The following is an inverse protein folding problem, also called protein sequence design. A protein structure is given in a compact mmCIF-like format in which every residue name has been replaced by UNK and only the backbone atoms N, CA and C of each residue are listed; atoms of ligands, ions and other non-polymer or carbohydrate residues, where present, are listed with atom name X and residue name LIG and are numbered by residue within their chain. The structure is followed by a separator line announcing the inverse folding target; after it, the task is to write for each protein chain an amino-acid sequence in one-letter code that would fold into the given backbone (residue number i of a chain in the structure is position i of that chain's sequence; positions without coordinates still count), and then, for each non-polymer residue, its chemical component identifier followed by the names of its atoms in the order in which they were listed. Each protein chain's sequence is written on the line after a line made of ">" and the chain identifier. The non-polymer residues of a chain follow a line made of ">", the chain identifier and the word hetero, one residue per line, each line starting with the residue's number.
data_IF_713704541533
#
_entry.id   IF_713704541533
#
_cell.length_a   1.000
_cell.length_b   1.000
_cell.length_c   1.000
_cell.angle_alpha   90.00
_cell.angle_beta   90.00
_cell.angle_gamma   90.00
#
_symmetry.space_group_name_H-M   'P 1'
#
loop_
_entity.id
_entity.type
_entity.pdbx_description
1 polymer ?
#
# COMPACT_ATOMS: atom_id res chain seq x y z
N UNK A 1 -8.11 -20.50 -22.91
CA UNK A 1 -7.05 -21.05 -22.58
C UNK A 1 -5.41 -20.52 -22.55
N UNK A 2 -5.22 -19.65 -21.53
CA UNK A 2 -3.74 -18.73 -21.47
C UNK A 2 -3.25 -19.22 -19.91
N UNK A 3 -2.41 -20.19 -19.80
CA UNK A 3 -1.29 -20.96 -18.64
C UNK A 3 -0.17 -19.90 -19.19
N UNK A 4 0.01 -19.09 -17.71
CA UNK A 4 1.55 -18.90 -18.11
C UNK A 4 2.23 -19.50 -16.19
N UNK A 5 2.85 -20.87 -16.18
CA UNK A 5 3.59 -20.82 -15.42
C UNK A 5 4.96 -20.44 -14.95
N UNK A 6 5.08 -19.39 -14.27
CA UNK A 6 6.15 -19.34 -13.64
C UNK A 6 6.66 -19.95 -12.52
N UNK A 7 8.09 -20.88 -13.09
CA UNK A 7 8.65 -21.31 -11.82
C UNK A 7 9.67 -20.66 -10.98
N UNK A 8 9.86 -20.84 -9.84
CA UNK A 8 10.87 -20.05 -8.83
C UNK A 8 11.80 -20.75 -9.08
N UNK A 9 12.70 -19.76 -10.42
CA UNK A 9 14.55 -19.69 -9.91
C UNK A 9 15.04 -18.85 -10.63
N UNK A 10 15.32 -17.56 -10.01
CA UNK A 10 16.48 -17.27 -10.66
C UNK A 10 17.08 -16.08 -9.84
N UNK A 11 17.29 -16.04 -8.49
CA UNK A 11 17.95 -14.86 -7.86
C UNK A 11 19.80 -15.49 -8.00
N UNK A 12 20.84 -15.29 -9.20
CA UNK A 12 21.63 -15.26 -9.25
C UNK A 12 22.39 -14.35 -10.37
N UNK A 13 23.15 -13.06 -9.80
CA UNK A 13 24.61 -12.86 -10.64
C UNK A 13 24.40 -12.43 -12.17
N UNK A 14 24.36 -10.88 -12.29
CA UNK A 14 24.89 -10.39 -13.55
C UNK A 14 25.29 -11.08 -14.54
N UNK A 15 24.21 -10.56 -15.50
CA UNK A 15 24.62 -10.12 -16.94
C UNK A 15 24.10 -8.71 -17.81
N UNK A 16 24.79 -7.79 -17.94
CA UNK A 16 23.87 -7.10 -19.02
C UNK A 16 23.07 -8.00 -20.41
N UNK A 17 21.63 -7.56 -19.85
CA UNK A 17 20.74 -7.87 -20.74
C UNK A 17 19.79 -6.53 -21.00
N UNK A 18 19.23 -6.14 -22.21
CA UNK A 18 18.46 -4.83 -21.94
C UNK A 18 17.52 -5.08 -20.83
N UNK A 19 17.50 -4.02 -20.02
CA UNK A 19 16.80 -3.97 -18.86
C UNK A 19 15.88 -3.25 -19.36
N UNK A 20 14.30 -4.50 -19.76
CA UNK A 20 13.02 -4.32 -19.65
C UNK A 20 12.66 -3.00 -18.93
N UNK A 21 12.52 -1.75 -19.17
CA UNK A 21 11.70 -0.93 -17.85
C UNK A 21 10.81 -1.04 -17.18
N UNK A 22 11.20 -2.05 -16.13
CA UNK A 22 10.01 -2.82 -15.43
C UNK A 22 9.33 -1.96 -14.84
N UNK A 23 8.18 -1.85 -14.78
CA UNK A 23 6.63 -0.93 -13.81
C UNK A 23 6.51 -1.83 -12.65
N UNK A 24 7.05 -1.34 -11.14
CA UNK A 24 6.39 -1.59 -9.74
C UNK A 24 5.47 -1.24 -9.59
N UNK A 25 4.16 -1.98 -9.45
CA UNK A 25 2.78 -1.53 -9.04
C UNK A 25 2.37 -1.83 -7.82
N UNK A 26 2.04 -1.19 -6.74
CA UNK A 26 1.55 -1.58 -5.52
C UNK A 26 -0.02 -1.38 -5.45
N UNK A 27 -0.51 -2.39 -5.24
CA UNK A 27 -2.44 -1.80 -4.28
C UNK A 27 -2.64 -2.18 -3.32
N UNK A 28 -3.23 -0.89 -2.43
CA UNK A 28 -3.31 -1.18 -1.24
C UNK A 28 -5.23 -0.99 -0.82
N UNK A 29 -5.48 -1.77 -0.19
CA UNK A 29 -7.21 -1.00 0.31
C UNK A 29 -7.13 -0.39 1.73
N UNK A 30 -7.75 0.33 1.86
CA UNK A 30 -8.28 0.78 3.04
C UNK A 30 -9.11 -0.34 3.92
N UNK A 31 -9.12 -0.13 5.68
CA UNK A 31 -9.24 -0.71 6.58
C UNK A 31 -11.09 -1.45 5.83
N UNK A 32 -11.77 -0.25 5.57
CA UNK A 32 -13.04 -0.45 5.43
C UNK A 32 -13.69 -0.65 4.21
N UNK A 33 -12.80 -0.41 3.25
CA UNK A 33 -13.13 -0.73 1.70
C UNK A 33 -12.51 -2.17 1.91
N UNK A 34 -11.27 -3.10 2.59
CA UNK A 34 -10.90 -4.21 2.82
C UNK A 34 -11.89 -5.22 3.21
N UNK A 35 -12.55 -4.92 4.71
CA UNK A 35 -14.19 -5.59 5.12
C UNK A 35 -14.81 -5.47 4.48
N UNK A 36 -15.19 -4.55 3.15
CA UNK A 36 -16.61 -4.48 2.62
C UNK A 36 -16.30 -5.63 1.50
N UNK A 37 -15.36 -5.66 0.80
CA UNK A 37 -14.44 -6.76 -0.56
C UNK A 37 -14.24 -8.12 0.26
N UNK A 38 -14.44 -8.14 1.49
CA UNK A 38 -13.47 -9.58 2.25
C UNK A 38 -14.20 -9.46 3.83
N UNK A 39 -15.79 -9.94 3.39
CA UNK A 39 -16.12 -9.70 4.99
C UNK A 39 -15.98 -11.17 5.59
N UNK A 40 -15.65 -12.10 4.77
CA UNK A 40 -15.53 -13.08 5.76
C UNK A 40 -13.82 -13.49 5.55
N UNK A 41 -12.63 -12.55 5.40
CA UNK A 41 -11.32 -12.75 5.00
C UNK A 41 -11.37 -11.13 6.17
N UNK A 42 -11.51 -11.03 7.34
CA UNK A 42 -10.79 -10.19 7.77
C UNK A 42 -9.66 -9.73 8.59
N UNK A 43 -8.73 -8.78 7.87
CA UNK A 43 -7.65 -8.89 8.29
C UNK A 43 -6.80 -9.00 9.96
N UNK A 44 -6.28 -9.89 9.55
CA UNK A 44 -5.83 -10.37 11.69
C UNK A 44 -4.99 -9.20 12.06
N UNK A 45 -4.82 -8.96 13.28
CA UNK A 45 -3.83 -7.89 14.18
C UNK A 45 -4.34 -6.53 14.21
N UNK A 46 -5.85 -6.39 14.22
CA UNK A 46 -6.48 -4.82 14.01
C UNK A 46 -6.38 -3.71 13.76
N UNK A 47 -5.88 -4.36 12.45
CA UNK A 47 -5.84 -3.31 11.13
C UNK A 47 -7.76 -2.32 11.18
N UNK A 48 -7.23 -1.58 11.27
CA UNK A 48 -8.37 -0.91 11.18
C UNK A 48 -8.33 0.64 10.94
N UNK A 49 -9.31 1.86 11.01
CA UNK A 49 -8.26 3.48 10.35
C UNK A 49 -8.13 4.00 11.49
N UNK A 50 -6.90 4.86 11.19
CA UNK A 50 -6.18 5.90 12.46
C UNK A 50 -7.35 6.82 12.52
N UNK A 51 -7.69 6.77 13.80
CA UNK A 51 -8.77 7.80 14.63
C UNK A 51 -7.68 9.21 14.80
N UNK A 52 -8.97 10.32 14.51
CA UNK A 52 -8.24 11.63 14.43
C UNK A 52 -7.56 11.81 15.90
N UNK A 53 -6.35 12.36 15.51
CA UNK A 53 -5.23 12.76 17.32
C UNK A 53 -5.20 13.93 17.10
N UNK A 54 -4.60 14.29 18.57
CA UNK A 54 -3.82 15.59 18.68
C UNK A 54 -2.31 15.44 18.81
N UNK A 55 -0.84 15.69 18.40
CA UNK A 55 0.16 15.57 18.27
C UNK A 55 0.75 17.56 18.58
N UNK A 56 1.70 17.65 19.32
CA UNK A 56 2.05 18.96 19.58
C UNK A 56 0.90 20.05 19.38
N UNK A 57 0.04 19.76 20.20
CA UNK A 57 -0.59 20.60 20.11
C UNK A 57 -1.71 20.91 18.78
N UNK A 58 -1.45 19.81 17.86
CA UNK A 58 -2.27 20.33 16.08
C UNK A 58 -2.89 18.86 16.16
N UNK A 59 -4.40 19.22 15.59
CA UNK A 59 -5.46 18.43 15.30
C UNK A 59 -4.55 17.76 14.10
N UNK A 60 -4.41 16.24 14.47
CA UNK A 60 -4.17 15.21 13.05
C UNK A 60 -5.25 14.51 12.67
N UNK A 61 -5.69 14.66 11.23
CA UNK A 61 -6.34 13.50 10.66
C UNK A 61 -6.53 12.51 10.66
N UNK A 62 -7.65 11.44 11.02
CA UNK A 62 -7.65 10.09 10.80
C UNK A 62 -6.78 9.76 10.08
N UNK A 63 -7.10 8.32 9.11
CA UNK A 63 -6.12 7.54 8.29
C UNK A 63 -7.25 7.92 6.79
N UNK A 64 -6.98 8.18 5.78
CA UNK A 64 -7.97 8.72 4.45
C UNK A 64 -7.42 8.00 3.84
N UNK A 65 -8.29 7.21 2.56
CA UNK A 65 -8.62 7.24 1.37
C UNK A 65 -8.98 5.42 1.69
N UNK A 66 -9.46 5.22 0.49
CA UNK A 66 -10.23 3.42 0.56
C UNK A 66 -9.29 2.70 -0.57
N UNK A 67 -8.42 3.25 -1.51
CA UNK A 67 -7.32 2.53 -2.32
C UNK A 67 -6.43 3.09 -2.90
N UNK A 68 -5.11 2.89 -2.28
CA UNK A 68 -3.65 3.34 -2.75
C UNK A 68 -2.96 2.12 -3.62
N UNK A 69 -2.70 3.16 -4.89
CA UNK A 69 -1.59 2.66 -5.65
C UNK A 69 -0.38 4.11 -5.67
N UNK A 70 0.28 3.09 -5.80
CA UNK A 70 2.39 3.09 -6.28
C UNK A 70 2.58 2.94 -7.64
N UNK A 71 2.97 3.44 -8.23
CA UNK A 71 3.85 2.93 -9.56
C UNK A 71 5.29 4.06 -9.36
N UNK A 72 5.87 3.06 -9.64
CA UNK A 72 6.95 3.46 -9.73
C UNK A 72 8.42 2.50 -11.16
N UNK A 73 8.62 3.56 -12.24
CA UNK A 73 9.80 3.34 -13.22
C UNK A 73 10.69 4.25 -13.14
N UNK A 74 11.81 3.62 -13.91
CA UNK A 74 12.76 4.48 -14.89
C UNK A 74 12.35 5.62 -15.95
N UNK A 75 10.85 5.42 -16.35
CA UNK A 75 10.07 5.85 -17.31
C UNK A 75 8.77 7.00 -16.46
N UNK A 76 9.03 7.92 -15.99
CA UNK A 76 8.41 8.80 -15.85
C UNK A 76 6.77 8.57 -16.54
N UNK A 77 6.96 8.58 -18.03
CA UNK A 77 5.73 8.78 -19.14
C UNK A 77 4.93 7.33 -18.48
N UNK A 78 5.69 5.97 -18.36
CA UNK A 78 5.07 5.28 -18.21
C UNK A 78 3.91 5.08 -16.94
N UNK A 79 4.78 5.87 -15.86
CA UNK A 79 3.45 5.65 -14.25
C UNK A 79 2.59 6.44 -14.61
N UNK A 80 2.47 7.49 -15.01
CA UNK A 80 1.93 9.02 -15.62
C UNK A 80 0.61 8.00 -16.43
N UNK A 81 1.21 7.69 -17.71
CA UNK A 81 -0.07 6.81 -18.37
C UNK A 81 -0.30 5.61 -17.89
N UNK A 82 -0.36 4.87 -16.70
CA UNK A 82 -1.02 4.02 -16.19
C UNK A 82 -2.12 4.66 -15.33
N UNK A 83 -0.97 5.80 -14.25
CA UNK A 83 -2.21 6.53 -14.01
C UNK A 83 -3.68 7.10 -14.29
N UNK A 84 -3.48 7.62 -15.58
CA UNK A 84 -4.39 8.35 -16.46
C UNK A 84 -5.33 6.98 -16.60
N UNK A 85 -5.13 5.94 -17.06
CA UNK A 85 -5.13 4.90 -17.51
C UNK A 85 -6.33 4.25 -16.26
N UNK A 86 -5.96 4.33 -15.01
CA UNK A 86 -6.72 3.84 -14.25
C UNK A 86 -7.39 4.90 -13.13
N UNK A 87 -7.20 6.08 -13.33
CA UNK A 87 -8.36 7.07 -13.50
C UNK A 87 -9.78 6.94 -14.32
N UNK A 88 -9.18 6.96 -15.50
CA UNK A 88 -10.48 6.59 -16.49
C UNK A 88 -11.49 5.50 -16.17
N UNK A 89 -10.91 4.55 -15.77
CA UNK A 89 -11.54 3.23 -15.38
C UNK A 89 -12.00 3.39 -14.21
N UNK A 90 -11.83 3.99 -13.07
CA UNK A 90 -12.57 4.56 -11.70
C UNK A 90 -13.66 5.36 -12.40
N UNK A 91 -13.74 6.02 -13.52
CA UNK A 91 -14.58 7.33 -13.64
C UNK A 91 -15.46 7.91 -12.65
N UNK A 92 -16.36 7.97 -12.49
CA UNK A 92 -17.59 8.67 -11.74
C UNK A 92 -17.47 7.47 -10.02
N UNK A 93 -16.73 6.36 -10.08
CA UNK A 93 -16.98 5.83 -9.24
C UNK A 93 -16.26 5.80 -8.06
N UNK A 94 -14.80 6.72 -8.54
CA UNK A 94 -14.01 6.89 -7.13
C UNK A 94 -13.61 8.64 -7.41
N UNK A 95 -13.67 9.17 -6.19
CA UNK A 95 -12.99 10.29 -6.01
C UNK A 95 -11.18 10.30 -5.68
N UNK A 96 -10.82 11.33 -6.55
CA UNK A 96 -9.39 11.03 -6.35
C UNK A 96 -9.10 11.94 -4.82
N UNK A 97 -8.29 11.66 -3.98
CA UNK A 97 -8.30 12.40 -2.80
C UNK A 97 -6.86 13.18 -2.67
N UNK A 98 -6.00 12.18 -3.31
CA UNK A 98 -4.61 12.55 -3.51
C UNK A 98 -3.92 12.49 -3.92
N UNK A 99 -2.69 12.63 -4.85
CA UNK A 99 -1.77 12.47 -6.38
C UNK A 99 -0.53 13.07 -6.07
N UNK A 100 0.72 12.11 -5.97
CA UNK A 100 1.68 12.45 -5.89
C UNK A 100 2.86 12.00 -6.71
N UNK A 101 3.60 13.38 -7.88
CA UNK A 101 4.73 12.87 -8.80
C UNK A 101 5.47 13.28 -7.42
N UNK A 102 6.41 11.80 -7.60
CA UNK A 102 7.40 12.10 -6.82
C UNK A 102 8.98 11.59 -7.23
N UNK A 103 10.02 12.19 -7.39
CA UNK A 103 10.93 12.04 -7.83
C UNK A 103 12.04 12.00 -6.63
N UNK A 104 13.16 11.09 -6.92
CA UNK A 104 13.94 10.36 -6.24
C UNK A 104 13.77 10.04 -5.05
N UNK A 105 14.44 10.45 -3.89
CA UNK A 105 13.85 9.71 -2.27
C UNK A 105 14.89 9.03 -1.63
N UNK A 106 14.88 8.41 -0.41
CA UNK A 106 15.64 7.37 0.27
C UNK A 106 14.69 6.01 0.63
N UNK A 107 15.22 5.33 0.31
CA UNK A 107 14.25 3.92 0.13
C UNK A 107 15.27 2.97 0.88
N UNK A 108 14.18 1.93 1.79
CA UNK A 108 15.07 1.02 2.49
C UNK A 108 15.00 0.10 1.27
N UNK A 109 16.22 -1.11 1.60
CA UNK A 109 16.16 -2.04 1.45
C UNK A 109 14.80 -2.87 1.37
N UNK A 110 13.62 -3.05 0.65
CA UNK A 110 12.25 -4.09 1.29
C UNK A 110 12.91 -5.21 1.55
N UNK A 111 14.08 -5.51 0.27
CA UNK A 111 14.45 -7.16 -0.23
C UNK A 111 15.50 -7.89 0.86
N UNK A 112 15.91 -7.30 1.48
CA UNK A 112 16.49 -7.61 2.61
C UNK A 112 15.93 -7.46 3.85
N UNK A 113 14.85 -6.53 4.14
CA UNK A 113 14.26 -6.84 4.99
C UNK A 113 12.44 -7.49 5.56
N UNK A 114 12.42 -8.29 4.62
CA UNK A 114 11.14 -8.85 4.01
C UNK A 114 10.15 -9.37 5.43
N UNK A 115 11.55 -10.24 6.46
CA UNK A 115 10.40 -10.29 7.84
C UNK A 115 9.80 -9.48 8.22
N UNK A 116 10.67 -7.79 8.46
CA UNK A 116 9.69 -6.97 9.10
C UNK A 116 8.49 -6.67 8.16
N UNK A 117 8.45 -6.81 6.89
CA UNK A 117 7.53 -6.73 5.80
C UNK A 117 6.43 -7.65 5.54
N UNK A 118 6.60 -8.20 5.49
CA UNK A 118 5.37 -9.42 4.98
C UNK A 118 5.25 -9.90 5.87
N UNK A 119 4.02 -10.29 5.89
CA UNK A 119 3.52 -11.58 6.73
C UNK A 119 3.58 -13.22 6.16
N UNK A 120 4.04 -13.41 7.57
CA UNK A 120 4.95 -14.48 7.47
C UNK A 120 3.81 -15.78 7.65
N UNK A 121 3.76 -16.99 6.92
CA UNK A 121 2.78 -18.12 7.22
C UNK A 121 2.36 -18.46 8.72
N UNK A 122 3.53 -17.90 9.29
CA UNK A 122 3.53 -18.62 11.01
C UNK A 122 1.80 -17.67 11.58
N UNK A 123 2.20 -16.48 11.34
CA UNK A 123 1.11 -15.43 11.89
C UNK A 123 -0.22 -15.77 11.05
N UNK A 124 -0.18 -15.99 9.57
CA UNK A 124 -1.75 -16.03 9.04
C UNK A 124 -1.51 -16.43 7.69
N UNK A 125 -2.01 -17.39 7.19
CA UNK A 125 -2.07 -18.08 6.05
C UNK A 125 -2.38 -17.64 5.39
N UNK A 126 -3.49 -17.10 5.38
CA UNK A 126 -4.56 -16.47 4.26
C UNK A 126 -3.73 -14.99 3.48
N UNK A 127 -3.43 -14.36 4.24
CA UNK A 127 -2.77 -12.88 4.31
C UNK A 127 -0.84 -13.34 3.98
N UNK A 128 -0.56 -14.59 3.76
CA UNK A 128 0.72 -14.53 3.58
C UNK A 128 1.33 -14.08 2.91
N UNK A 129 2.55 -13.41 2.77
CA UNK A 129 3.50 -12.31 1.39
C UNK A 129 2.40 -10.81 1.60
N UNK A 130 1.68 -10.71 2.02
CA UNK A 130 0.90 -9.49 2.20
C UNK A 130 1.55 -8.93 3.27
N UNK A 131 1.27 -7.29 3.07
CA UNK A 131 1.86 -6.36 3.92
C UNK A 131 1.16 -5.40 4.43
N UNK A 132 1.28 -4.10 5.12
CA UNK A 132 0.56 -2.89 5.18
C UNK A 132 1.55 -1.92 5.11
N UNK A 133 0.99 -1.10 4.94
CA UNK A 133 1.52 0.69 4.87
C UNK A 133 1.12 2.05 5.74
N UNK A 134 1.75 2.46 6.32
CA UNK A 134 0.89 3.63 6.60
C UNK A 134 1.98 4.69 5.71
N UNK A 135 1.21 5.66 5.39
CA UNK A 135 1.43 7.04 4.72
C UNK A 135 1.45 8.18 5.11
N UNK A 136 2.52 9.56 5.31
CA UNK A 136 2.01 10.13 5.87
C UNK A 136 2.96 11.29 5.14
N UNK A 137 2.09 12.05 5.40
CA UNK A 137 2.41 13.51 4.35
C UNK A 137 2.68 15.03 5.35
N UNK A 138 4.13 15.39 5.87
CA UNK A 138 4.35 16.36 6.62
C UNK A 138 5.28 17.40 5.58
N UNK A 139 5.06 18.64 6.74
CA UNK A 139 5.71 20.32 6.11
C UNK A 139 6.58 20.32 5.68
N UNK A 140 7.44 19.76 6.91
CA UNK A 140 9.01 19.58 7.26
C UNK A 140 9.63 18.33 6.25
N UNK A 141 10.62 18.59 6.03
CA UNK A 141 11.95 17.48 5.52
C UNK A 141 13.13 17.22 6.13
N UNK A 142 12.81 16.70 7.15
CA UNK A 142 13.38 15.89 7.81
C UNK A 142 13.27 14.90 8.28
N UNK A 143 14.40 13.86 7.67
CA UNK A 143 13.90 12.29 7.92
C UNK A 143 14.64 12.15 9.75
N UNK A 144 13.54 11.31 10.02
CA UNK A 144 13.51 10.81 11.96
C UNK A 144 13.73 9.14 11.64
N UNK A 145 14.43 8.77 12.75
CA UNK A 145 14.58 7.89 12.79
C UNK A 145 13.75 6.18 12.96
N UNK A 146 13.57 5.44 12.55
CA UNK A 146 12.41 4.64 12.44
C UNK A 146 13.48 3.07 12.14
N UNK A 147 12.97 1.84 12.79
CA UNK A 147 13.28 0.94 12.44
C UNK A 147 12.75 -0.01 11.66
N UNK A 148 11.46 0.42 11.05
CA UNK A 148 10.69 -0.09 10.29
C UNK A 148 11.42 0.21 9.02
N UNK A 149 11.14 -0.43 8.12
CA UNK A 149 11.72 0.06 6.68
C UNK A 149 10.27 0.99 5.89
N UNK A 150 11.34 1.90 5.38
CA UNK A 150 10.57 3.18 4.87
C UNK A 150 11.16 3.51 3.43
N UNK A 151 9.78 4.37 2.72
CA UNK A 151 10.30 5.01 1.35
C UNK A 151 10.65 6.49 1.70
N UNK A 152 11.06 7.36 1.89
CA UNK A 152 10.96 8.72 1.80
C UNK A 152 11.22 9.78 0.72
N UNK A 153 10.23 10.75 0.04
CA UNK A 153 10.16 10.95 -0.85
C UNK A 153 10.17 12.75 -0.71
N UNK A 154 11.11 14.00 -0.70
CA UNK A 154 10.64 15.45 -0.99
C UNK A 154 9.21 15.80 -1.68
N UNK A 155 8.62 16.05 -0.94
CA UNK A 155 7.06 16.71 -1.89
C UNK A 155 6.51 17.95 -1.59
N UNK A 156 6.31 18.62 -2.61
CA UNK A 156 5.34 19.81 -1.77
C UNK A 156 4.06 20.41 -1.33
N UNK A 157 4.10 20.55 -0.12
CA UNK A 157 2.89 20.49 0.77
C UNK A 157 2.42 22.07 0.72
N UNK A 158 2.16 22.61 0.12
CA UNK A 158 0.85 24.08 -0.39
C UNK A 158 2.64 24.55 -0.33
N UNK A 159 2.97 25.99 0.03
CA UNK A 159 3.78 26.91 -0.07
C UNK A 159 5.66 25.92 0.39
N UNK A 160 5.34 25.07 1.21
CA UNK A 160 6.48 24.12 2.02
C UNK A 160 7.24 23.65 1.35
N UNK A 161 8.09 22.88 1.24
CA UNK A 161 8.92 21.92 0.78
C UNK A 161 8.85 20.81 1.93
N UNK A 162 8.10 19.76 1.88
CA UNK A 162 7.70 19.03 2.65
C UNK A 162 8.38 17.56 2.47
N UNK A 163 7.56 16.33 3.12
CA UNK A 163 8.14 14.72 3.06
C UNK A 163 6.82 14.20 3.07
N UNK A 164 6.60 12.76 1.83
CA UNK A 164 5.89 11.95 2.12
C UNK A 164 6.24 10.92 2.08
N UNK A 165 6.17 10.03 3.29
CA UNK A 165 6.74 8.76 3.87
C UNK A 165 5.85 7.42 3.50
N UNK A 166 6.58 6.46 3.48
CA UNK A 166 5.50 5.42 3.04
C UNK A 166 6.19 4.46 4.18
N UNK A 167 5.86 4.04 5.44
CA UNK A 167 6.26 2.93 6.07
C UNK A 167 5.64 1.69 5.98
N UNK A 168 6.23 0.40 5.80
CA UNK A 168 5.86 -0.81 5.65
C UNK A 168 5.91 -1.76 7.27
N UNK A 169 5.38 -2.82 7.13
CA UNK A 169 5.25 -3.64 8.10
C UNK A 169 4.51 -4.96 7.76
N UNK A 170 4.76 -5.60 8.78
CA UNK A 170 3.95 -6.93 8.85
C UNK A 170 2.95 -7.34 9.81
N UNK A 171 2.74 -6.08 10.99
CA UNK A 171 2.41 -5.87 11.80
C UNK A 171 1.39 -4.95 12.04
N UNK A 172 0.19 -4.28 11.72
CA UNK A 172 -0.55 -2.94 11.86
C UNK A 172 -0.66 -2.29 13.06
N UNK A 173 -0.52 -3.32 13.92
CA UNK A 173 -0.50 -2.38 15.50
C UNK A 173 1.35 -1.44 15.45
N UNK A 174 1.99 -2.14 15.18
CA UNK A 174 3.39 -1.22 14.90
C UNK A 174 3.54 -0.06 13.79
N UNK A 175 2.42 -0.30 13.20
CA UNK A 175 2.87 1.13 12.00
C UNK A 175 1.70 1.84 13.00
N UNK A 176 0.37 1.68 13.62
CA UNK A 176 -0.21 2.50 13.98
C UNK A 176 0.29 3.13 15.14
N UNK A 177 1.46 2.26 16.01
CA UNK A 177 2.12 3.21 17.26
C UNK A 177 3.21 3.90 16.42
N UNK A 178 3.35 3.56 15.65
CA UNK A 178 4.67 4.66 14.60
C UNK A 178 3.95 5.64 13.87
N UNK A 179 2.68 5.78 13.52
CA UNK A 179 2.02 6.54 13.26
C UNK A 179 1.68 7.90 13.77
N UNK A 180 1.40 7.40 15.36
CA UNK A 180 1.18 8.03 16.89
C UNK A 180 2.69 8.65 17.22
N UNK A 181 3.62 7.63 17.52
CA UNK A 181 5.24 8.30 17.82
C UNK A 181 5.70 9.20 16.98
N UNK A 182 5.16 10.06 16.13
CA UNK A 182 5.86 11.05 15.09
C UNK A 182 6.36 12.85 15.96
N UNK A 183 7.45 12.84 15.39
CA UNK A 183 8.11 13.66 16.20
C UNK A 183 7.51 15.59 15.81
N UNK A 184 6.51 15.62 15.04
CA UNK A 184 6.01 16.61 14.42
C UNK A 184 4.47 15.65 13.26
N UNK A 185 3.03 16.73 13.85
CA UNK A 185 2.09 16.56 12.94
C UNK A 185 1.76 16.33 11.79
N UNK A 186 1.91 15.44 10.80
CA UNK A 186 1.11 15.26 9.69
C UNK A 186 0.17 15.57 9.37
N UNK A 187 0.16 16.37 7.97
CA UNK A 187 -0.85 17.25 7.12
C UNK A 187 -2.03 16.30 7.05
N UNK A 188 -1.70 14.80 6.36
CA UNK A 188 -2.51 13.79 6.53
C UNK A 188 -1.59 12.38 6.50
N UNK A 189 -2.66 11.50 6.37
CA UNK A 189 -2.23 9.88 6.66
C UNK A 189 -3.51 9.04 6.34
N UNK A 190 -2.64 7.87 5.45
CA UNK A 190 -3.36 6.95 5.18
C UNK A 190 -2.81 5.70 5.56
N UNK A 191 -3.82 4.43 6.18
CA UNK A 191 -3.31 2.99 6.39
C UNK A 191 -3.94 2.26 5.38
N UNK A 192 -3.03 1.48 4.90
CA UNK A 192 -3.72 0.20 4.00
C UNK A 192 -2.92 -0.98 3.44
N UNK A 193 -3.71 -2.20 3.74
CA UNK A 193 -3.24 -3.33 3.38
C UNK A 193 -2.73 -3.82 2.23
N UNK A 194 -2.05 -4.14 2.55
CA UNK A 194 -1.22 -4.97 0.68
C UNK A 194 -1.67 -6.30 0.42
N UNK A 195 -2.44 -6.81 -0.23
CA UNK A 195 -2.52 -8.02 -0.34
C UNK A 195 -1.23 -8.42 -1.60
N UNK A 196 -1.27 -9.57 -1.22
CA UNK A 196 -0.03 -10.48 -1.61
C UNK A 196 -1.07 -10.87 -3.81
N UNK A 197 -0.14 -11.26 -4.27
CA UNK A 197 -0.75 -11.09 -6.16
C UNK A 197 -1.59 -12.36 -5.79
N UNK A 198 -0.98 -13.53 -5.12
CA UNK A 198 -2.01 -14.35 -4.89
C UNK A 198 -3.46 -14.35 -4.22
N UNK A 199 -3.43 -13.28 -3.32
CA UNK A 199 -4.74 -13.11 -2.32
C UNK A 199 -5.38 -12.31 -3.85
N UNK A 200 -5.09 -11.06 -4.17
CA UNK A 200 -5.45 -10.05 -5.30
C UNK A 200 -5.69 -11.03 -6.47
N UNK A 201 -5.20 -12.23 -6.65
CA UNK A 201 -6.18 -12.70 -8.26
C UNK A 201 -7.21 -13.19 -7.87
N UNK A 202 -7.16 -14.06 -5.99
CA UNK A 202 -8.44 -14.56 -5.95
C UNK A 202 -9.50 -14.02 -5.13
N UNK A 203 -9.54 -12.75 -5.33
CA UNK A 203 -10.64 -11.86 -5.16
C UNK A 203 -11.15 -11.59 -6.43
N UNK A 204 -10.21 -11.36 -7.88
CA UNK A 204 -10.75 -11.83 -9.23
C UNK A 204 -11.63 -12.77 -9.19
N UNK A 205 -11.17 -13.65 -9.08
CA UNK A 205 -11.51 -15.37 -9.16
C UNK A 205 -12.56 -15.78 -8.43
N UNK A 206 -13.50 -14.76 -7.35
CA UNK A 206 -14.53 -14.85 -6.51
C UNK A 206 -13.97 -16.66 -5.40
N UNK A 207 -12.34 -16.33 -5.31
CA UNK A 207 -11.74 -17.38 -4.79
C UNK A 207 -11.88 -17.14 -3.07
N UNK A 208 -12.10 -15.92 -2.80
CA UNK A 208 -12.67 -15.45 -1.57
C UNK A 208 -14.36 -15.70 -1.27
N UNK A 209 -14.63 -16.77 -1.14
CA UNK A 209 -16.11 -16.66 -0.99
C UNK A 209 -17.14 -15.33 -0.50
N UNK A 210 -17.15 -14.42 -1.27
CA UNK A 210 -18.27 -13.28 -1.02
C UNK A 210 -19.61 -14.08 -0.51
N UNK A 211 -19.65 -14.60 1.00
CA UNK A 211 -20.89 -14.52 1.56
C UNK A 211 -21.81 -14.08 1.39
N UNK A 212 -23.09 -14.13 0.95
CA UNK A 212 -24.19 -14.08 0.35
C UNK A 212 -24.21 -12.61 -0.68
N UNK A 213 -22.72 -11.89 -0.86
CA UNK A 213 -23.16 -10.89 -1.81
C UNK A 213 -22.17 -10.89 -2.53
N UNK A 214 -21.98 -11.80 -3.38
CA UNK A 214 -21.37 -11.99 -4.92
C UNK A 214 -22.29 -11.52 -5.65
N UNK A 215 -22.22 -10.88 -6.40
CA UNK A 215 -22.43 -10.36 -8.12
C UNK A 215 -22.97 -11.94 -8.74
N UNK A 216 -22.16 -12.83 -8.44
CA UNK A 216 -22.48 -14.20 -9.40
C UNK A 216 -23.33 -15.46 -7.84
N UNK A 217 -23.71 -14.66 -6.82
CA UNK A 217 -24.42 -15.73 -6.17
C UNK A 217 -25.81 -16.26 -6.71
N UNK A 218 -25.90 -17.16 -7.26
CA UNK A 218 -26.90 -17.74 -7.62
C UNK A 218 -28.00 -18.40 -6.40
N UNK A 219 -28.95 -17.34 -5.82
CA UNK A 219 -29.45 -17.66 -4.80
C UNK A 219 -30.10 -19.35 -5.28
N UNK A 220 -30.30 -20.55 -4.54
CA UNK A 220 -30.95 -21.88 -4.49
C UNK A 220 -31.99 -21.05 -3.99
N UNK A 221 -33.80 -21.42 -4.71
CA UNK A 221 -35.10 -21.41 -4.13
C UNK A 221 -35.13 -22.55 -3.41
#
# INVERSE_FOLDING_TARGET
>A
AMASELKPDAIKGSSKKNKDSGIIALVGFGPMLWTLITPDAPVQGGFRSLDETEIEDVEVPGSEGDVFLYFSSEKDSLNRTLADKIKEQFGSRGNLVDELVLEGGVHSDIASEKEKVLIDKSKNLDTMQSSFIVTQKFKMNNNFLCDLPQHSFPCQVGSDLGNYIITFSNDPQKLEDRAESVPYPPVSRGFFFLPSLDLLTSLRMGGIRMGSLAINAKWKE
#
